data_IF_604886882127
#
_entry.id   IF_604886882127
#
_cell.length_a   1.000
_cell.length_b   1.000
_cell.length_c   1.000
_cell.angle_alpha   90.00
_cell.angle_beta   90.00
_cell.angle_gamma   90.00
#
_symmetry.space_group_name_H-M   'P 1'
#
loop_
_entity.id
_entity.type
_entity.pdbx_description
1 polymer ?
#
# COMPACT_ATOMS: atom_id res chain seq x y z
N UNK A 1 -5.26 -22.75 -36.93
CA UNK A 1 -5.63 -22.70 -35.35
C UNK A 1 -5.72 -21.07 -34.86
N UNK A 2 -6.11 -20.24 -35.31
CA UNK A 2 -6.73 -19.03 -34.03
C UNK A 2 -6.85 -19.26 -33.08
N UNK A 3 -6.25 -19.91 -31.77
CA UNK A 3 -7.00 -20.40 -30.63
C UNK A 3 -8.01 -20.13 -30.15
N UNK A 4 -9.05 -20.23 -29.76
CA UNK A 4 -10.15 -20.01 -29.12
C UNK A 4 -9.82 -19.07 -27.96
N UNK A 5 -8.40 -19.62 -27.19
CA UNK A 5 -8.20 -18.39 -26.41
C UNK A 5 -8.16 -16.59 -26.57
N UNK A 6 -7.55 -16.91 -28.28
CA UNK A 6 -7.19 -15.69 -28.81
C UNK A 6 -8.67 -14.57 -28.67
N UNK A 7 -9.45 -15.29 -29.03
CA UNK A 7 -10.56 -15.10 -29.74
C UNK A 7 -11.71 -14.61 -28.13
N UNK A 8 -11.44 -15.08 -27.31
CA UNK A 8 -12.37 -14.88 -26.07
C UNK A 8 -11.64 -13.39 -25.39
N UNK A 9 -10.19 -13.46 -25.20
CA UNK A 9 -9.60 -12.66 -25.04
C UNK A 9 -9.98 -11.23 -25.79
N UNK A 10 -9.95 -11.41 -27.34
CA UNK A 10 -10.40 -10.22 -27.83
C UNK A 10 -11.88 -9.90 -27.60
N UNK A 11 -12.72 -10.40 -27.27
CA UNK A 11 -14.61 -10.72 -26.84
C UNK A 11 -14.56 -10.20 -25.84
N UNK A 12 -14.07 -10.60 -24.62
CA UNK A 12 -14.51 -10.62 -23.35
C UNK A 12 -13.26 -9.83 -22.54
N UNK A 13 -11.77 -9.72 -23.03
CA UNK A 13 -11.06 -8.91 -22.30
C UNK A 13 -10.74 -7.60 -21.64
N UNK A 14 -12.01 -6.45 -21.96
CA UNK A 14 -11.88 -5.34 -21.76
C UNK A 14 -12.85 -5.40 -20.71
N UNK A 15 -13.46 -6.58 -20.55
CA UNK A 15 -14.49 -6.81 -19.30
C UNK A 15 -14.29 -7.45 -17.92
N UNK A 16 -13.43 -8.22 -18.51
CA UNK A 16 -12.26 -8.80 -17.33
C UNK A 16 -11.54 -8.17 -16.64
N UNK A 17 -10.54 -7.40 -17.51
CA UNK A 17 -9.62 -6.43 -17.21
C UNK A 17 -10.21 -5.36 -16.37
N UNK A 18 -11.18 -4.81 -17.31
CA UNK A 18 -11.65 -3.59 -16.14
C UNK A 18 -12.63 -4.10 -14.86
N UNK A 19 -12.81 -5.61 -14.51
CA UNK A 19 -13.52 -5.78 -13.75
C UNK A 19 -12.05 -6.11 -12.20
N UNK A 20 -11.22 -6.90 -13.43
CA UNK A 20 -9.78 -6.73 -12.10
C UNK A 20 -9.16 -5.42 -11.85
N UNK A 21 -9.46 -4.64 -12.79
CA UNK A 21 -9.21 -2.82 -11.67
C UNK A 21 -9.89 -2.96 -11.06
N UNK A 22 -11.32 -3.34 -10.92
CA UNK A 22 -12.50 -2.46 -10.06
C UNK A 22 -12.15 -3.58 -8.62
N UNK A 23 -11.95 -4.55 -8.53
CA UNK A 23 -11.25 -5.63 -8.01
C UNK A 23 -9.73 -5.34 -6.91
N UNK A 24 -9.05 -4.84 -7.71
CA UNK A 24 -7.57 -3.68 -7.18
C UNK A 24 -8.26 -2.53 -6.05
N UNK A 25 -8.92 -2.05 -6.99
CA UNK A 25 -9.83 -0.67 -6.16
C UNK A 25 -10.12 -0.47 -4.77
N UNK A 26 -10.98 -1.73 -4.96
CA UNK A 26 -11.25 -2.13 -3.66
C UNK A 26 -10.38 -2.24 -2.76
N UNK A 27 -9.13 -2.91 -2.94
CA UNK A 27 -7.99 -3.53 -2.27
C UNK A 27 -7.30 -1.72 -1.02
N UNK A 28 -7.13 -1.33 -3.10
CA UNK A 28 -5.98 0.00 -2.62
C UNK A 28 -7.76 0.84 -1.13
N UNK A 29 -8.67 0.67 -1.89
CA UNK A 29 -9.29 1.66 -0.55
C UNK A 29 -9.57 1.12 0.44
N UNK A 30 -9.90 0.08 0.43
CA UNK A 30 -9.55 -0.79 2.20
C UNK A 30 -8.49 -0.59 2.53
N UNK A 31 -7.21 -0.74 1.88
CA UNK A 31 -6.14 -0.40 3.03
C UNK A 31 -5.98 1.17 3.57
N UNK A 32 -6.17 2.07 2.60
CA UNK A 32 -6.25 3.65 3.23
C UNK A 32 -7.79 3.81 4.10
N UNK A 33 -8.59 2.91 4.17
CA UNK A 33 -9.44 2.97 5.46
C UNK A 33 -8.82 2.30 6.49
N UNK A 34 -8.28 1.47 6.62
CA UNK A 34 -7.50 0.77 7.69
C UNK A 34 -6.47 1.74 7.98
N UNK A 35 -5.99 2.51 7.47
CA UNK A 35 -4.52 3.19 7.72
C UNK A 35 -4.96 4.39 8.15
N UNK A 36 -6.38 4.86 7.87
CA UNK A 36 -7.18 5.93 8.36
C UNK A 36 -7.84 5.69 9.86
N UNK A 37 -7.69 4.84 10.05
CA UNK A 37 -8.59 4.12 11.31
C UNK A 37 -7.03 3.76 12.07
N UNK A 38 -6.39 3.60 12.15
CA UNK A 38 -4.87 3.17 13.20
C UNK A 38 -4.17 4.54 13.34
N UNK A 39 -4.76 5.81 12.36
CA UNK A 39 -4.26 7.05 12.67
C UNK A 39 -5.52 8.02 13.44
N UNK A 40 -6.86 7.70 13.28
CA UNK A 40 -7.49 8.30 14.22
C UNK A 40 -7.56 7.65 15.33
N UNK A 41 -7.78 6.55 15.77
CA UNK A 41 -7.12 5.42 16.98
C UNK A 41 -6.13 6.36 18.21
N UNK A 42 -5.16 6.67 17.26
CA UNK A 42 -3.51 7.07 17.67
C UNK A 42 -2.94 6.66 18.55
N UNK A 43 -2.83 5.20 18.63
CA UNK A 43 -2.30 4.42 19.38
C UNK A 43 -0.57 4.19 19.26
N UNK A 44 -0.10 5.02 19.61
CA UNK A 44 1.45 5.19 19.43
C UNK A 44 2.25 4.08 20.26
N UNK A 45 3.18 3.68 19.51
CA UNK A 45 3.75 2.46 20.70
C UNK A 45 5.13 2.60 20.29
N UNK A 46 6.22 2.34 21.10
CA UNK A 46 7.79 2.64 20.81
C UNK A 46 8.28 0.79 20.04
N UNK A 47 8.40 0.92 18.71
CA UNK A 47 9.34 -0.56 17.91
C UNK A 47 10.42 -0.20 18.03
N UNK A 48 11.10 -1.58 18.42
CA UNK A 48 12.63 -1.46 18.45
C UNK A 48 13.14 -1.49 16.51
N UNK A 49 14.03 -1.02 16.63
CA UNK A 49 14.58 -0.85 14.96
C UNK A 49 15.49 -2.18 14.73
N UNK A 50 15.31 -3.06 14.24
CA UNK A 50 16.27 -4.32 13.93
C UNK A 50 17.00 -4.14 12.81
N UNK A 51 16.47 -3.18 11.42
CA UNK A 51 17.64 -2.84 10.20
C UNK A 51 16.36 -1.90 9.70
N UNK A 52 17.62 -1.00 9.34
CA UNK A 52 17.40 0.43 8.89
C UNK A 52 18.28 0.51 7.28
N UNK A 53 17.75 0.92 6.27
CA UNK A 53 18.80 1.04 4.97
C UNK A 53 19.85 1.74 5.50
N UNK A 54 21.57 1.47 5.08
CA UNK A 54 22.28 1.71 5.28
C UNK A 54 23.00 3.16 4.74
N UNK A 55 22.25 3.62 3.85
CA UNK A 55 22.02 5.25 3.44
C UNK A 55 20.66 5.95 3.25
N UNK A 56 20.89 6.75 3.66
CA UNK A 56 19.26 7.80 3.75
C UNK A 56 19.77 8.46 2.17
N UNK A 57 20.72 8.62 1.86
CA UNK A 57 20.95 9.61 0.63
C UNK A 57 20.46 8.94 -0.45
N UNK A 58 21.18 7.23 -0.59
CA UNK A 58 20.94 6.21 -1.75
C UNK A 58 19.62 5.96 -1.86
N UNK A 59 18.52 5.92 -1.47
CA UNK A 59 17.60 5.50 -1.22
C UNK A 59 16.60 5.12 -2.77
N UNK A 60 17.11 5.96 -3.65
CA UNK A 60 16.50 6.16 -4.67
C UNK A 60 15.11 6.37 -4.67
N UNK A 61 14.19 6.51 -5.88
CA UNK A 61 12.45 6.85 -6.08
C UNK A 61 11.60 5.61 -5.38
N UNK A 62 12.73 4.07 -5.27
CA UNK A 62 11.88 2.86 -4.51
C UNK A 62 11.76 3.16 -2.72
N UNK A 63 12.82 3.69 -1.92
CA UNK A 63 12.47 4.48 -1.17
C UNK A 63 13.37 2.83 -0.13
N UNK A 64 13.37 2.47 1.00
CA UNK A 64 13.96 1.57 1.59
C UNK A 64 13.26 0.77 2.81
N UNK A 65 13.37 -0.59 3.07
CA UNK A 65 12.66 -1.18 3.78
C UNK A 65 13.52 -1.02 5.32
N UNK A 66 12.35 -1.26 6.24
CA UNK A 66 13.18 -1.02 7.87
C UNK A 66 12.57 -2.16 8.45
N UNK A 67 13.20 -3.22 9.71
CA UNK A 67 12.33 -4.04 9.99
C UNK A 67 12.31 -3.84 11.38
N UNK A 68 11.57 -3.30 11.94
CA UNK A 68 11.02 -3.28 13.32
C UNK A 68 10.56 -4.50 13.90
N UNK A 69 10.92 -4.49 15.13
CA UNK A 69 10.56 -5.75 15.99
C UNK A 69 9.03 -4.79 17.51
N UNK A 70 7.88 -5.60 17.94
CA UNK A 70 7.02 -4.85 18.21
C UNK A 70 6.32 -6.36 18.96
N UNK A 71 6.28 -6.54 20.20
CA UNK A 71 5.48 -7.81 20.58
C UNK A 71 5.69 -8.93 20.47
N UNK A 72 7.27 -9.45 20.04
CA UNK A 72 7.56 -10.49 19.74
C UNK A 72 7.76 -11.11 18.15
N UNK A 73 6.83 -9.54 17.57
CA UNK A 73 6.65 -10.01 15.96
C UNK A 73 7.49 -8.81 15.29
N UNK A 74 7.92 -9.29 14.02
CA UNK A 74 8.77 -8.53 13.26
C UNK A 74 8.17 -8.04 11.97
N UNK A 75 7.99 -6.72 11.73
CA UNK A 75 7.47 -5.80 10.65
C UNK A 75 7.84 -5.33 10.18
N UNK A 76 8.64 -5.93 8.28
CA UNK A 76 8.63 -5.16 7.73
C UNK A 76 7.96 -4.17 6.99
N UNK A 77 8.85 -2.61 7.19
CA UNK A 77 7.66 -1.56 6.51
C UNK A 77 8.68 -0.86 5.15
N UNK A 78 8.39 -0.29 4.17
CA UNK A 78 8.77 0.73 3.24
C UNK A 78 8.55 1.94 3.85
N UNK A 79 10.01 2.49 3.77
CA UNK A 79 9.80 4.09 3.93
C UNK A 79 10.51 4.77 2.91
N UNK A 80 10.07 6.37 3.08
CA UNK A 80 11.02 7.17 2.75
C UNK A 80 12.27 7.65 3.05
N UNK A 81 12.78 8.76 1.94
CA UNK A 81 14.24 9.04 3.10
C UNK A 81 13.48 10.00 4.34
N UNK A 82 12.34 10.56 4.10
CA UNK A 82 12.11 11.38 5.66
C UNK A 82 12.04 10.73 6.52
N UNK A 83 11.43 9.04 6.24
CA UNK A 83 11.31 7.95 7.16
C UNK A 83 12.84 7.92 7.87
N UNK A 84 13.55 7.92 7.11
CA UNK A 84 14.97 7.10 7.04
C UNK A 84 15.84 8.07 7.88
N UNK A 85 15.55 9.39 7.66
CA UNK A 85 16.29 10.72 8.72
C UNK A 85 15.74 10.58 10.18
N UNK A 86 14.66 10.38 10.11
CA UNK A 86 13.75 10.04 11.50
C UNK A 86 14.29 8.76 12.50
N UNK A 87 14.33 7.71 11.43
CA UNK A 87 14.81 6.17 12.30
C UNK A 87 16.57 6.21 12.21
N UNK A 88 17.04 6.48 11.79
CA UNK A 88 18.96 5.92 11.22
C UNK A 88 19.24 6.17 12.59
N UNK A 89 20.20 5.34 12.76
CA UNK A 89 21.26 5.34 14.19
C UNK A 89 19.98 5.48 15.44
N UNK A 90 18.93 5.41 15.21
CA UNK A 90 17.99 4.69 16.71
C UNK A 90 17.55 3.54 16.84
N UNK A 91 17.65 3.13 18.06
CA UNK A 91 17.22 1.91 18.65
C UNK A 91 16.12 1.39 18.33
N UNK A 92 15.16 2.51 18.93
CA UNK A 92 13.65 2.31 18.96
C UNK A 92 12.75 3.66 18.11
N UNK A 93 11.87 3.65 17.92
CA UNK A 93 11.12 4.60 16.70
C UNK A 93 9.43 4.40 17.46
N UNK A 94 8.88 5.66 17.77
CA UNK A 94 7.20 6.02 17.46
C UNK A 94 6.80 5.67 16.39
N UNK A 95 5.77 4.58 16.66
CA UNK A 95 4.73 4.26 15.33
C UNK A 95 3.54 3.76 15.62
N UNK A 96 2.22 3.84 14.94
CA UNK A 96 1.35 4.11 15.48
C UNK A 96 0.64 1.65 14.86
N UNK A 97 -0.43 2.18 15.88
CA UNK A 97 -0.79 0.33 15.70
C UNK A 97 -2.22 0.42 16.13
N UNK A 98 -2.93 -0.50 15.62
CA UNK A 98 -4.10 -0.87 16.13
C UNK A 98 -4.09 -1.39 17.40
N UNK A 99 -5.60 -1.61 17.18
CA UNK A 99 -6.31 -2.61 18.48
C UNK A 99 -5.86 -3.65 18.48
N UNK A 100 -5.41 -4.71 17.60
CA UNK A 100 -5.21 -6.02 17.61
C UNK A 100 -3.56 -6.15 17.74
N UNK A 101 -2.52 -5.06 17.74
CA UNK A 101 -1.27 -4.67 17.24
C UNK A 101 -0.73 -5.84 16.49
N UNK A 102 -1.29 -6.07 15.48
CA UNK A 102 -0.65 -6.58 14.36
C UNK A 102 -0.69 -5.86 12.90
N UNK A 103 -0.43 -4.34 13.25
CA UNK A 103 -0.19 -3.64 12.19
C UNK A 103 0.50 -2.19 11.98
N UNK A 104 1.67 -2.18 11.85
CA UNK A 104 2.47 -0.91 12.29
C UNK A 104 2.18 0.21 11.32
N UNK A 105 2.27 1.29 11.69
CA UNK A 105 2.08 2.35 10.43
C UNK A 105 3.64 3.62 10.91
N UNK A 106 3.99 4.46 10.06
CA UNK A 106 4.61 5.39 11.05
C UNK A 106 4.16 6.92 10.63
N UNK A 107 3.88 7.29 11.67
CA UNK A 107 3.40 8.64 12.30
C UNK A 107 2.38 9.57 10.66
N UNK A 108 3.48 9.89 9.93
CA UNK A 108 2.98 10.20 8.19
C UNK A 108 2.37 9.52 7.70
N UNK A 109 2.65 8.46 7.58
CA UNK A 109 2.40 7.07 6.57
C UNK A 109 1.17 7.75 5.78
N UNK A 110 -0.44 7.73 6.64
CA UNK A 110 -1.32 8.19 5.94
C UNK A 110 -1.29 9.45 5.37
N UNK A 111 -1.17 10.53 6.14
CA UNK A 111 -1.38 11.87 5.29
C UNK A 111 -0.51 11.86 3.95
N UNK A 112 1.06 11.04 4.01
CA UNK A 112 1.49 10.74 2.47
C UNK A 112 0.93 9.99 2.04
N UNK A 113 -0.41 9.35 2.29
CA UNK A 113 -0.97 8.03 1.54
C UNK A 113 -1.92 8.97 0.31
N UNK A 114 -1.31 8.44 -0.98
CA UNK A 114 -2.23 8.94 -2.04
C UNK A 114 -3.37 7.56 -2.76
N UNK A 115 -3.38 6.36 -1.17
CA UNK A 115 -4.23 5.43 -1.63
C UNK A 115 -5.75 5.26 -2.08
N UNK A 116 -6.30 6.67 -1.04
CA UNK A 116 -7.97 7.01 -1.54
C UNK A 116 -7.78 7.44 -3.51
N UNK A 117 -6.96 8.37 -3.66
CA UNK A 117 -7.00 9.22 -4.92
C UNK A 117 -6.68 8.10 -5.92
N UNK A 118 -5.80 7.14 -5.82
CA UNK A 118 -5.35 6.18 -6.70
C UNK A 118 -6.38 5.40 -6.89
N UNK A 119 -6.74 5.01 -5.61
CA UNK A 119 -7.99 3.97 -5.57
C UNK A 119 -9.33 4.63 -6.34
N UNK A 120 -9.56 5.62 -6.25
CA UNK A 120 -10.62 6.52 -7.19
C UNK A 120 -10.45 6.40 -8.50
N UNK A 121 -9.59 7.05 -8.93
CA UNK A 121 -8.95 7.28 -9.67
C UNK A 121 -9.07 5.48 -11.14
N UNK A 122 -8.42 4.72 -10.38
CA UNK A 122 -8.38 3.27 -11.13
C UNK A 122 -10.18 3.07 -10.93
N UNK A 123 -10.30 2.96 -9.71
CA UNK A 123 -11.91 2.88 -10.25
C UNK A 123 -12.40 3.43 -11.49
N UNK A 124 -12.61 4.35 -11.36
CA UNK A 124 -13.26 5.30 -12.51
C UNK A 124 -12.74 4.29 -13.70
N UNK A 125 -11.87 4.57 -14.07
CA UNK A 125 -10.85 3.59 -15.56
C UNK A 125 -11.82 2.32 -15.41
N UNK A 126 -11.53 1.86 -14.64
CA UNK A 126 -12.12 0.03 -14.58
C UNK A 126 -13.65 0.22 -14.91
N UNK A 127 -14.57 1.24 -14.50
CA UNK A 127 -15.67 1.42 -14.84
C UNK A 127 -15.63 1.83 -16.24
N UNK A 128 -14.78 2.71 -17.00
CA UNK A 128 -15.25 2.93 -17.78
C UNK A 128 -14.46 1.81 -19.32
N UNK A 129 -13.62 1.31 -18.55
CA UNK A 129 -13.50 -0.11 -19.37
C UNK A 129 -14.48 -1.02 -19.39
N UNK A 130 -14.70 -1.49 -18.24
CA UNK A 130 -16.02 -2.72 -18.58
C UNK A 130 -17.07 -2.10 -18.88
N UNK A 131 -17.23 -1.10 -18.91
CA UNK A 131 -18.77 -0.63 -19.74
C UNK A 131 -18.79 -0.43 -21.17
N UNK A 132 -17.57 -0.26 -21.48
CA UNK A 132 -17.20 -0.25 -23.02
C UNK A 132 -16.77 -1.58 -23.46
N UNK A 133 -16.31 -2.54 -22.99
CA UNK A 133 -16.55 -3.87 -22.45
C UNK A 133 -18.00 -4.48 -22.97
N UNK A 134 -18.31 -4.05 -22.11
CA UNK A 134 -20.04 -4.91 -22.88
C UNK A 134 -21.07 -3.78 -23.49
N UNK A 135 -20.78 -2.92 -23.82
CA UNK A 135 -21.05 -2.12 -25.18
C UNK A 135 -20.70 -2.82 -26.56
N UNK A 136 -19.69 -3.40 -26.87
CA UNK A 136 -18.77 -3.91 -27.88
C UNK A 136 -19.28 -5.33 -27.68
#
# INVERSE_FOLDING_TARGET
>A
MKSKILTFILTKGLVIGGLFMLIITVIILNNGIVKKRITEENNVVSAKVLETPMDCDNLGRRGGYYKLQYNGQVFVKKGNRLICKTIYGKKEVNVLTNAQMDKLIFLNEYEESNDFLYGILLGLFGLVITYKGWKK
#
